data_IF_062919906168
#
_entry.id   IF_062919906168
#
_cell.length_a   1.000
_cell.length_b   1.000
_cell.length_c   1.000
_cell.angle_alpha   90.00
_cell.angle_beta   90.00
_cell.angle_gamma   90.00
#
_symmetry.space_group_name_H-M   'P 1'
#
loop_
_entity.id
_entity.type
_entity.pdbx_description
1 polymer ?
#
# COMPACT_ATOMS: atom_id res chain seq x y z
N UNK A 1 -1.83 5.53 -7.76
CA UNK A 1 -1.63 4.71 -6.48
C UNK A 1 -1.78 5.62 -5.79
N UNK A 2 -1.59 6.47 -4.85
CA UNK A 2 -2.04 6.90 -3.79
C UNK A 2 -3.66 7.20 -3.29
N UNK A 3 -4.49 7.17 -3.86
CA UNK A 3 -5.90 6.90 -3.78
C UNK A 3 -6.58 5.27 -3.79
N UNK A 4 -5.53 4.84 -4.45
CA UNK A 4 -5.61 3.06 -4.66
C UNK A 4 -4.93 2.63 -2.98
N UNK A 5 -4.22 3.15 -2.62
CA UNK A 5 -3.56 2.55 -1.44
C UNK A 5 -5.18 2.77 -0.23
N UNK A 6 -4.74 1.67 0.91
CA UNK A 6 -5.96 1.18 1.51
C UNK A 6 -5.45 2.40 3.12
N UNK A 7 -4.61 3.34 3.13
CA UNK A 7 -3.91 3.91 4.31
C UNK A 7 -3.73 5.46 3.27
N UNK A 8 -3.32 5.03 2.42
CA UNK A 8 -1.95 6.10 1.78
C UNK A 8 -0.82 5.25 2.01
N UNK A 9 0.06 6.28 1.24
CA UNK A 9 1.28 5.43 1.25
C UNK A 9 2.62 7.01 1.84
N UNK A 10 3.68 6.13 2.07
CA UNK A 10 4.71 7.16 2.64
C UNK A 10 5.44 7.90 1.10
N UNK A 11 6.16 8.66 1.71
CA UNK A 11 7.09 9.20 0.51
C UNK A 11 8.32 8.44 -0.56
N UNK A 12 8.77 6.88 0.78
CA UNK A 12 9.55 6.52 -0.11
C UNK A 12 8.38 5.20 -0.83
N UNK A 13 7.20 4.69 -0.20
CA UNK A 13 6.76 3.47 -0.98
C UNK A 13 6.22 4.75 -2.39
N UNK A 14 5.72 6.24 -2.06
CA UNK A 14 5.24 6.52 -3.35
C UNK A 14 6.54 6.68 -4.56
N UNK A 15 7.64 6.99 -4.31
CA UNK A 15 8.69 6.65 -5.02
C UNK A 15 9.21 5.73 -5.84
N UNK A 16 8.93 4.65 -5.03
CA UNK A 16 9.51 3.74 -5.31
C UNK A 16 8.20 2.65 -6.27
N UNK A 17 6.77 3.19 -6.01
CA UNK A 17 5.89 2.66 -6.89
C UNK A 17 5.80 3.11 -8.18
N UNK A 18 5.96 4.54 -8.30
CA UNK A 18 6.25 5.14 -9.65
C UNK A 18 7.37 4.88 -10.41
N UNK A 19 8.17 3.99 -9.55
CA UNK A 19 9.97 3.87 -10.29
C UNK A 19 9.47 1.99 -10.78
N UNK A 20 8.64 1.26 -10.10
CA UNK A 20 8.21 0.01 -10.61
C UNK A 20 7.59 -0.21 -11.67
N UNK A 21 6.73 1.40 -11.75
CA UNK A 21 5.56 1.31 -13.15
C UNK A 21 6.23 1.58 -14.29
N UNK A 22 6.35 0.51 -15.08
CA UNK A 22 6.92 1.03 -16.71
C UNK A 22 6.31 2.23 -17.50
N UNK A 23 5.01 1.97 -17.83
CA UNK A 23 4.61 3.49 -18.02
C UNK A 23 4.63 4.99 -17.70
N UNK A 24 5.03 5.03 -15.94
CA UNK A 24 5.12 6.08 -15.52
C UNK A 24 7.31 6.33 -15.76
N UNK A 25 7.76 5.02 -15.45
CA UNK A 25 9.05 5.28 -16.03
C UNK A 25 9.57 5.32 -17.10
N UNK A 26 8.67 4.57 -17.97
CA UNK A 26 9.04 5.11 -19.94
C UNK A 26 9.06 6.62 -19.91
N UNK A 27 7.96 7.23 -19.30
CA UNK A 27 7.03 8.41 -20.12
C UNK A 27 8.15 9.38 -19.03
N UNK A 28 8.77 9.08 -17.92
CA UNK A 28 10.25 10.04 -17.70
C UNK A 28 11.18 10.20 -18.53
N UNK A 29 11.83 8.52 -18.73
CA UNK A 29 12.55 8.39 -19.72
C UNK A 29 12.94 9.36 -20.98
N UNK A 30 11.47 9.44 -21.90
CA UNK A 30 10.88 10.23 -22.77
C UNK A 30 11.23 11.91 -21.97
N UNK A 31 10.95 12.40 -21.22
CA UNK A 31 11.20 13.87 -21.01
C UNK A 31 12.62 14.01 -20.16
N UNK A 32 12.76 13.31 -19.78
CA UNK A 32 14.43 13.12 -19.32
C UNK A 32 15.95 13.86 -19.67
N UNK A 33 15.69 15.32 -19.73
CA UNK A 33 16.86 15.51 -20.22
C UNK A 33 18.31 15.59 -19.83
N UNK A 34 18.47 14.85 -19.16
CA UNK A 34 19.77 14.46 -18.06
C UNK A 34 19.59 12.64 -18.44
N UNK A 35 20.53 11.90 -18.50
CA UNK A 35 20.96 10.33 -18.65
C UNK A 35 20.89 10.39 -16.54
N UNK A 36 20.15 8.95 -16.41
CA UNK A 36 20.01 8.48 -15.16
C UNK A 36 21.22 8.08 -14.14
N UNK A 37 21.47 8.71 -13.20
CA UNK A 37 22.99 8.31 -12.60
C UNK A 37 22.33 6.43 -12.42
N UNK A 38 23.67 5.77 -12.69
CA UNK A 38 23.44 4.52 -12.35
C UNK A 38 23.64 4.15 -11.18
N UNK A 39 21.94 3.84 -10.73
CA UNK A 39 22.13 3.26 -9.27
C UNK A 39 22.90 1.78 -9.27
N UNK A 40 23.40 1.60 -7.88
CA UNK A 40 23.98 0.62 -7.39
C UNK A 40 23.66 -0.84 -7.13
N UNK A 41 22.10 -1.34 -8.13
CA UNK A 41 21.88 -2.17 -7.26
C UNK A 41 20.75 -2.59 -8.54
N UNK A 42 20.79 -2.51 -9.92
CA UNK A 42 20.56 -2.85 -11.03
C UNK A 42 18.88 -2.89 -11.04
N UNK A 43 18.45 -2.15 -10.41
CA UNK A 43 17.33 -1.57 -10.16
C UNK A 43 17.00 -0.21 -10.71
N UNK A 44 16.62 0.48 -11.96
CA UNK A 44 16.38 2.02 -12.22
C UNK A 44 15.29 2.81 -10.85
N UNK A 45 15.67 3.68 -9.95
CA UNK A 45 14.82 4.02 -9.74
C UNK A 45 14.79 6.00 -9.87
N UNK A 46 13.71 6.23 -9.85
CA UNK A 46 13.32 7.92 -10.43
C UNK A 46 13.85 8.53 -9.04
N UNK A 47 14.55 9.30 -9.75
CA UNK A 47 15.34 10.49 -8.92
C UNK A 47 14.24 11.19 -7.89
N UNK A 48 14.25 11.18 -6.60
CA UNK A 48 14.16 11.98 -4.96
C UNK A 48 13.11 13.59 -5.96
N UNK A 49 14.29 14.30 -6.46
CA UNK A 49 13.95 15.69 -6.79
C UNK A 49 12.32 15.63 -8.12
N UNK A 50 12.40 14.44 -8.74
CA UNK A 50 10.85 14.04 -8.86
C UNK A 50 9.65 13.95 -8.52
N UNK A 51 9.64 13.09 -7.53
CA UNK A 51 8.64 12.79 -6.24
C UNK A 51 8.65 14.40 -5.82
N UNK A 52 9.45 14.89 -5.15
CA UNK A 52 9.58 16.00 -4.60
C UNK A 52 8.86 17.58 -4.82
N UNK A 53 9.64 17.85 -6.33
CA UNK A 53 8.51 18.71 -7.37
C UNK A 53 7.06 18.43 -7.22
N UNK A 54 6.25 17.02 -7.55
CA UNK A 54 5.03 16.73 -7.46
C UNK A 54 4.23 17.06 -6.00
N UNK A 55 5.23 16.65 -5.36
CA UNK A 55 4.82 16.60 -3.76
C UNK A 55 4.59 18.19 -3.20
N UNK A 56 5.34 19.05 -3.67
CA UNK A 56 5.28 20.68 -3.61
C UNK A 56 3.93 20.84 -4.24
N UNK A 57 3.68 20.50 -5.50
CA UNK A 57 1.98 20.93 -6.31
C UNK A 57 1.27 20.31 -5.29
N UNK A 58 1.13 19.08 -5.24
CA UNK A 58 0.31 17.99 -4.10
C UNK A 58 -0.16 18.43 -2.74
N UNK A 59 1.13 19.35 -2.19
CA UNK A 59 1.07 19.40 -0.51
C UNK A 59 -0.21 19.95 -0.10
N UNK A 60 -0.61 21.08 -1.04
CA UNK A 60 -2.02 21.79 -0.47
C UNK A 60 -3.50 21.04 -0.21
N UNK A 61 -3.33 19.86 -1.30
CA UNK A 61 -4.00 18.55 -1.14
C UNK A 61 -4.28 17.57 -0.18
N UNK A 62 -2.45 17.43 0.16
CA UNK A 62 -2.59 16.54 1.21
C UNK A 62 -2.67 16.32 2.32
N UNK A 63 -2.58 15.51 3.56
CA UNK A 63 -2.45 15.43 4.68
C UNK A 63 -2.21 14.30 5.44
N UNK A 64 -1.12 14.35 6.56
CA UNK A 64 -0.33 13.07 6.72
C UNK A 64 -0.85 12.65 8.01
N UNK A 65 -0.97 11.41 8.28
CA UNK A 65 -1.31 10.72 8.99
C UNK A 65 -0.48 8.80 9.43
N UNK A 66 -0.06 8.73 10.59
CA UNK A 66 0.67 7.74 11.41
C UNK A 66 -0.64 6.44 11.53
N UNK A 67 -0.23 5.85 10.70
CA UNK A 67 -0.45 4.45 10.03
C UNK A 67 0.16 3.29 10.16
N UNK A 68 0.31 1.96 10.93
CA UNK A 68 0.78 0.89 10.72
C UNK A 68 2.50 1.49 10.72
N UNK A 69 2.61 2.04 11.75
CA UNK A 69 3.92 2.36 12.18
C UNK A 69 4.72 3.15 10.53
N UNK A 70 4.17 3.89 9.88
CA UNK A 70 4.71 4.84 9.12
C UNK A 70 3.83 6.48 8.96
N UNK A 71 4.46 7.63 8.70
CA UNK A 71 3.99 8.52 8.13
C UNK A 71 2.91 8.15 6.97
N UNK A 72 2.09 8.50 6.60
CA UNK A 72 1.45 8.00 5.34
C UNK A 72 0.55 9.80 4.94
N UNK A 73 0.74 9.87 3.44
CA UNK A 73 0.07 10.92 2.44
C UNK A 73 -1.41 10.36 2.12
N UNK A 74 -1.89 11.34 2.59
CA UNK A 74 -3.43 10.85 1.83
C UNK A 74 -3.75 12.23 1.36
N UNK A 75 -5.19 12.34 0.73
CA UNK A 75 -5.99 13.73 0.11
C UNK A 75 -6.35 13.54 1.40
N UNK A 76 -6.39 15.56 1.68
CA UNK A 76 -7.29 16.18 2.33
C UNK A 76 -8.56 15.87 2.63
N UNK A 77 -9.15 16.27 1.57
CA UNK A 77 -10.57 16.40 1.14
C UNK A 77 -11.26 14.90 0.26
N UNK A 78 -12.41 14.33 1.05
CA UNK A 78 -12.92 13.24 0.52
C UNK A 78 -12.95 13.59 -0.94
N UNK A 79 -13.82 14.59 -1.21
CA UNK A 79 -13.80 14.87 -2.59
C UNK A 79 -13.23 14.49 -3.59
N UNK A 80 -12.12 15.36 -3.44
CA UNK A 80 -11.04 15.30 -4.09
C UNK A 80 -10.60 13.56 -4.74
N UNK A 81 -10.58 12.93 -3.44
CA UNK A 81 -10.16 11.36 -3.65
C UNK A 81 -11.03 10.59 -4.45
N UNK A 82 -12.37 11.13 -4.37
CA UNK A 82 -13.50 10.41 -5.46
C UNK A 82 -13.20 10.85 -6.39
N UNK A 83 -12.96 12.26 -6.94
CA UNK A 83 -12.92 12.65 -8.16
C UNK A 83 -11.71 12.32 -8.98
N UNK A 84 -10.64 12.14 -8.23
CA UNK A 84 -9.96 11.79 -8.23
C UNK A 84 -9.78 10.07 -9.06
N UNK A 85 -10.24 9.53 -8.42
CA UNK A 85 -10.75 7.82 -8.22
C UNK A 85 -11.24 7.75 -9.39
N UNK A 86 -12.56 8.78 -9.93
CA UNK A 86 -13.51 8.55 -10.33
C UNK A 86 -12.53 9.18 -12.17
N UNK A 87 -11.95 9.60 -12.08
CA UNK A 87 -11.23 10.30 -13.37
C UNK A 87 -9.87 9.59 -13.72
N UNK A 88 -8.97 8.88 -12.52
CA UNK A 88 -7.80 8.83 -12.81
C UNK A 88 -8.05 6.84 -12.76
N UNK A 89 -8.94 6.27 -12.04
CA UNK A 89 -8.97 4.70 -11.69
C UNK A 89 -10.34 4.62 -12.32
N UNK A 90 -10.45 4.87 -13.54
CA UNK A 90 -11.52 4.18 -14.34
C UNK A 90 -11.10 2.99 -15.16
N UNK A 91 -12.37 2.29 -15.11
CA UNK A 91 -11.91 0.79 -15.93
C UNK A 91 -10.63 -0.03 -15.72
N UNK A 92 -9.68 -0.24 -15.98
CA UNK A 92 -8.74 -1.37 -15.93
C UNK A 92 -7.37 -1.11 -15.63
N UNK A 93 -7.47 0.86 -15.37
CA UNK A 93 -6.40 1.13 -14.66
C UNK A 93 -6.41 1.14 -13.17
N UNK A 94 -7.67 1.03 -12.49
CA UNK A 94 -7.81 0.41 -11.31
C UNK A 94 -7.06 -0.68 -10.83
N UNK A 95 -7.59 -1.83 -11.61
CA UNK A 95 -6.70 -3.37 -11.21
C UNK A 95 -5.39 -3.07 -11.39
N UNK A 96 -4.81 -2.61 -12.19
CA UNK A 96 -3.47 -2.26 -12.24
C UNK A 96 -3.00 -1.65 -11.36
N UNK A 97 -3.40 -0.46 -11.04
CA UNK A 97 -2.97 -0.10 -9.20
C UNK A 97 -2.88 -0.77 -8.85
N UNK A 98 -4.07 -1.71 -8.55
CA UNK A 98 -4.08 -2.61 -7.40
C UNK A 98 -3.20 -3.79 -7.45
N UNK A 99 -2.64 -3.92 -8.42
CA UNK A 99 -1.77 -5.06 -8.77
C UNK A 99 -0.35 -4.58 -8.42
N UNK A 100 -0.34 -3.19 -9.21
CA UNK A 100 1.49 -2.68 -8.59
C UNK A 100 1.27 -2.40 -7.41
N UNK A 101 0.57 -2.24 -6.84
CA UNK A 101 0.38 -1.89 -5.23
C UNK A 101 1.18 -3.43 -4.59
N UNK A 102 0.26 -4.23 -4.71
CA UNK A 102 -0.08 -5.82 -4.34
C UNK A 102 1.77 -6.41 -4.89
N UNK A 103 2.19 -6.23 -6.33
CA UNK A 103 3.57 -6.81 -6.10
C UNK A 103 5.06 -6.20 -5.76
N UNK A 104 4.42 -4.82 -4.94
CA UNK A 104 5.33 -3.64 -4.48
C UNK A 104 5.98 -4.52 -2.76
N UNK A 105 4.02 -5.21 -2.50
CA UNK A 105 4.69 -5.02 -0.40
C UNK A 105 5.11 -6.53 -0.65
N UNK A 106 4.34 -7.40 -1.91
CA UNK A 106 4.45 -8.91 -1.75
C UNK A 106 6.30 -9.04 -2.05
N UNK A 107 7.30 -8.48 -2.91
CA UNK A 107 8.19 -8.44 -2.77
C UNK A 107 9.16 -7.92 -1.51
N UNK A 108 8.47 -7.33 -0.60
CA UNK A 108 8.75 -7.04 0.58
C UNK A 108 8.79 -8.64 1.73
N UNK A 109 10.05 -8.30 2.57
CA UNK A 109 10.24 -9.13 3.54
C UNK A 109 8.92 -8.72 4.42
N UNK A 110 8.84 -10.07 5.44
CA UNK A 110 7.72 -9.67 6.42
C UNK A 110 8.26 -9.05 7.92
N UNK A 111 9.31 -9.29 8.04
CA UNK A 111 10.42 -8.54 8.95
C UNK A 111 11.50 -8.10 8.18
N UNK A 112 11.62 -6.68 8.62
CA UNK A 112 12.55 -5.47 8.28
C UNK A 112 13.91 -5.12 9.37
N UNK A 113 14.99 -5.88 9.46
CA UNK A 113 16.23 -5.11 10.95
C UNK A 113 15.47 -5.98 11.68
N UNK A 114 14.54 -7.02 11.94
CA UNK A 114 13.72 -7.53 12.92
C UNK A 114 12.58 -6.56 13.72
N UNK A 115 11.73 -5.92 12.65
CA UNK A 115 11.06 -5.30 12.63
C UNK A 115 9.58 -5.32 12.08
N UNK A 116 8.64 -5.89 12.46
CA UNK A 116 7.49 -6.51 11.54
C UNK A 116 7.03 -5.13 10.70
N UNK A 117 6.94 -5.67 9.68
CA UNK A 117 6.43 -5.19 8.13
C UNK A 117 4.84 -4.83 8.52
N UNK A 118 4.30 -3.91 8.98
CA UNK A 118 3.20 -3.83 9.45
C UNK A 118 2.63 -3.27 8.10
N UNK A 119 3.32 -2.22 7.39
CA UNK A 119 2.97 -1.76 5.93
C UNK A 119 2.27 -2.85 5.05
N UNK A 120 3.15 -4.22 4.57
CA UNK A 120 3.04 -5.47 3.71
C UNK A 120 1.55 -5.74 4.52
N UNK A 121 1.77 -6.17 5.81
CA UNK A 121 0.65 -6.67 6.75
C UNK A 121 -0.75 -6.48 6.36
N UNK A 122 -0.79 -5.07 6.33
CA UNK A 122 -1.81 -4.11 6.33
C UNK A 122 -2.48 -3.89 4.86
N UNK A 123 -1.39 -3.51 4.04
CA UNK A 123 -1.32 -3.19 2.75
C UNK A 123 -2.37 -4.58 1.28
N UNK A 124 -0.84 -5.58 1.69
CA UNK A 124 -0.70 -6.75 0.76
C UNK A 124 -2.39 -7.65 0.33
N UNK A 125 -2.79 -7.93 1.26
CA UNK A 125 -4.38 -8.82 0.93
C UNK A 125 -5.30 -7.55 0.66
N UNK A 126 -5.25 -6.68 0.82
CA UNK A 126 -6.33 -5.54 -0.08
C UNK A 126 -5.61 -5.19 -1.11
N UNK A 127 -4.83 -5.06 -1.55
CA UNK A 127 -4.13 -4.89 -2.66
C UNK A 127 -4.40 -6.28 -3.46
N UNK A 128 -4.09 -7.28 -3.51
CA UNK A 128 -4.12 -8.63 -4.25
C UNK A 128 -6.09 -8.80 -4.25
N UNK A 129 -6.63 -9.02 -3.36
CA UNK A 129 -8.25 -8.70 -3.29
C UNK A 129 -8.70 -7.43 -4.34
N UNK A 130 -8.49 -6.38 -4.74
CA UNK A 130 -8.82 -5.36 -5.21
C UNK A 130 -8.68 -5.60 -6.88
N UNK A 131 -6.84 -5.69 -7.36
CA UNK A 131 -6.46 -6.00 -7.75
C UNK A 131 -6.44 -7.81 -8.39
N UNK A 132 -7.78 -8.35 -8.00
CA UNK A 132 -7.61 -9.77 -8.81
C UNK A 132 -7.23 -11.19 -8.39
N UNK A 133 -5.88 -11.07 -7.89
CA UNK A 133 -4.71 -11.87 -7.48
C UNK A 133 -4.79 -12.52 -6.61
N UNK A 134 -6.05 -13.49 -7.18
CA UNK A 134 -7.15 -14.71 -6.23
C UNK A 134 -5.96 -16.16 -5.70
N UNK A 135 -5.03 -16.15 -6.97
CA UNK A 135 -3.98 -17.32 -6.41
C UNK A 135 -3.05 -16.62 -5.25
N UNK A 136 -2.18 -15.41 -5.58
CA UNK A 136 -1.56 -14.78 -4.70
C UNK A 136 -2.70 -13.97 -3.35
N UNK A 137 -3.48 -14.06 -3.54
CA UNK A 137 -4.24 -13.52 -2.44
C UNK A 137 -4.71 -14.93 -1.06
N UNK A 138 -4.64 -16.32 -2.18
CA UNK A 138 -4.41 -17.36 -1.27
C UNK A 138 -3.66 -18.15 -0.50
N UNK A 139 -2.40 -17.99 -1.44
CA UNK A 139 -1.38 -18.06 -0.88
C UNK A 139 -0.94 -16.98 0.66
N UNK A 140 -1.44 -15.93 0.46
CA UNK A 140 -1.13 -14.71 1.83
C UNK A 140 -2.05 -15.30 2.70
N UNK A 141 -3.55 -15.24 2.21
CA UNK A 141 -4.14 -15.52 3.29
C UNK A 141 -4.53 -17.09 3.92
N UNK A 142 -3.77 -17.71 3.56
CA UNK A 142 -3.07 -19.34 4.14
C UNK A 142 -1.97 -19.78 4.63
N UNK A 143 -0.67 -18.71 4.52
CA UNK A 143 0.34 -18.59 5.06
C UNK A 143 0.16 -18.62 6.90
N UNK A 144 0.14 -19.22 7.46
CA UNK A 144 0.33 -19.25 8.68
C UNK A 144 1.22 -18.30 9.72
N UNK A 145 2.86 -18.24 9.11
CA UNK A 145 3.50 -17.13 9.27
C UNK A 145 2.76 -15.93 8.90
N UNK A 146 2.07 -15.38 7.89
CA UNK A 146 1.66 -14.38 7.75
C UNK A 146 0.46 -13.93 8.85
N UNK A 147 -0.67 -15.12 8.90
CA UNK A 147 -1.78 -14.68 9.41
C UNK A 147 -1.37 -14.52 11.28
N UNK A 148 -0.54 -15.46 11.98
CA UNK A 148 0.40 -15.43 13.07
C UNK A 148 0.11 -14.04 13.43
N UNK A 149 1.51 -13.28 12.64
CA UNK A 149 2.35 -11.77 12.48
C UNK A 149 0.86 -10.73 12.53
N UNK A 150 0.37 -10.74 11.38
CA UNK A 150 -0.77 -9.96 11.24
C UNK A 150 -1.52 -9.73 12.50
N UNK A 151 -2.24 -11.10 13.04
CA UNK A 151 -2.43 -11.02 14.19
C UNK A 151 -1.89 -10.47 15.58
N UNK A 152 -0.50 -10.44 15.85
CA UNK A 152 -0.02 -9.99 16.61
C UNK A 152 0.54 -8.68 16.94
N UNK A 153 1.07 -8.56 15.36
CA UNK A 153 1.63 -7.03 15.17
C UNK A 153 1.32 -6.48 15.22
N UNK A 154 -0.14 -6.32 14.39
CA UNK A 154 -1.12 -4.99 13.64
C UNK A 154 -2.29 -4.67 14.44
N UNK A 155 -2.62 -3.87 14.68
CA UNK A 155 -3.28 -2.95 15.27
C UNK A 155 -3.29 -3.23 17.07
N UNK A 156 -1.79 -3.00 17.24
CA UNK A 156 -1.95 -3.03 18.54
C UNK A 156 -2.28 -1.81 19.40
N UNK A 157 -3.10 -1.77 19.78
CA UNK A 157 -3.11 -0.39 20.71
C UNK A 157 -2.71 -0.58 22.45
N UNK A 158 -2.09 0.54 22.83
CA UNK A 158 -1.39 1.20 24.02
C UNK A 158 -2.43 1.50 24.73
N UNK A 159 -2.86 1.05 25.77
CA UNK A 159 -3.46 2.20 26.80
C UNK A 159 -3.06 1.79 28.18
N UNK A 160 -3.25 3.55 29.07
CA UNK A 160 -2.54 3.66 30.14
C UNK A 160 -3.66 3.57 31.04
N UNK A 161 -3.58 2.53 31.98
CA UNK A 161 -5.10 3.18 33.09
C UNK A 161 -4.54 3.67 33.86
N UNK A 162 -5.55 4.30 34.98
CA UNK A 162 -5.50 5.63 35.88
C UNK A 162 -4.25 5.28 36.93
N UNK A 163 -4.04 3.90 37.07
CA UNK A 163 -2.50 3.69 37.86
C UNK A 163 -1.43 3.52 37.27
N UNK A 164 -1.49 3.92 35.99
CA UNK A 164 0.09 3.74 35.24
C UNK A 164 0.00 2.46 34.93
N UNK A 165 -0.47 1.42 34.78
CA UNK A 165 -0.17 0.05 33.86
C UNK A 165 -0.76 0.34 32.26
N UNK A 166 0.25 0.09 31.49
CA UNK A 166 0.32 -0.41 29.86
C UNK A 166 -0.42 -1.45 30.20
N UNK A 167 -1.62 -1.63 29.05
CA UNK A 167 -2.23 -2.72 28.19
C UNK A 167 -2.16 -2.46 27.38
N UNK A 168 -1.85 -3.89 26.45
CA UNK A 168 -1.97 -4.00 25.22
C UNK A 168 -3.32 -4.67 24.78
N UNK A 169 -3.88 -3.94 23.73
CA UNK A 169 -5.15 -4.75 23.04
C UNK A 169 -4.91 -4.61 21.28
N UNK A 170 -5.14 -6.18 21.07
CA UNK A 170 -4.45 -6.49 20.01
C UNK A 170 -5.69 -6.84 19.01
N UNK A 171 -5.87 -5.52 17.98
CA UNK A 171 -6.82 -5.94 16.96
C UNK A 171 -6.43 -6.49 15.74
N UNK A 172 -5.36 -7.25 15.71
CA UNK A 172 -5.52 -7.70 14.31
C UNK A 172 -6.30 -9.06 13.95
N UNK A 173 -6.89 -9.61 14.84
CA UNK A 173 -7.85 -10.96 14.69
C UNK A 173 -8.81 -10.56 13.78
N UNK A 174 -9.40 -9.29 14.31
CA UNK A 174 -10.47 -8.35 13.31
C UNK A 174 -9.83 -7.67 12.27
N UNK A 175 -8.91 -7.35 11.97
CA UNK A 175 -8.23 -6.95 10.66
C UNK A 175 -7.89 -8.00 9.42
N UNK A 176 -7.60 -9.03 10.11
CA UNK A 176 -7.87 -10.74 9.14
C UNK A 176 -9.28 -10.87 8.78
N UNK A 177 -10.22 -10.96 9.83
CA UNK A 177 -11.37 -11.01 9.26
C UNK A 177 -11.88 -9.80 8.10
N UNK A 178 -11.74 -8.81 7.90
CA UNK A 178 -12.04 -7.81 7.23
C UNK A 178 -11.50 -8.25 5.85
N UNK A 179 -10.22 -8.77 6.12
CA UNK A 179 -9.49 -8.66 4.68
C UNK A 179 -10.60 -10.09 3.88
N UNK A 180 -10.40 -11.05 4.91
CA UNK A 180 -11.61 -12.29 4.24
C UNK A 180 -13.04 -11.98 3.97
N UNK A 181 -13.44 -11.05 4.86
CA UNK A 181 -14.46 -10.23 4.16
C UNK A 181 -14.60 -10.19 3.08
N UNK A 182 -14.18 -8.93 2.73
CA UNK A 182 -13.17 -8.22 1.44
C UNK A 182 -13.25 -9.59 0.41
N UNK A 183 -12.57 -10.08 0.48
CA UNK A 183 -12.00 -11.36 -0.31
C UNK A 183 -13.27 -12.18 -0.82
N UNK A 184 -13.96 -12.50 0.13
CA UNK A 184 -14.79 -13.13 0.28
C UNK A 184 -16.19 -12.44 -0.97
N UNK A 185 -16.48 -10.84 -0.68
CA UNK A 185 -17.21 -9.93 -1.16
C UNK A 185 -16.76 -9.86 -2.63
N UNK A 186 -15.55 -10.03 -2.91
CA UNK A 186 -14.87 -9.76 -4.34
C UNK A 186 -14.66 -10.71 -5.31
N UNK A 187 -14.61 -11.96 -4.71
CA UNK A 187 -14.30 -13.55 -4.40
C UNK A 187 -14.90 -13.70 -5.90
N UNK A 188 -14.86 -13.78 -7.53
CA UNK A 188 -15.98 -13.83 -8.67
C UNK A 188 -16.84 -15.66 -8.28
N UNK A 189 -18.01 -14.84 -7.75
CA UNK A 189 -18.66 -16.22 -7.89
C UNK A 189 -18.76 -16.60 -8.53
N UNK A 190 -18.45 -18.00 -8.99
CA UNK A 190 -17.99 -19.06 -10.07
C UNK A 190 -19.37 -19.34 -10.75
N UNK A 191 -19.30 -19.40 -11.90
CA UNK A 191 -19.99 -18.84 -12.80
C UNK A 191 -21.48 -19.59 -12.34
N UNK A 192 -22.08 -18.84 -12.82
CA UNK A 192 -23.90 -19.48 -13.45
C UNK A 192 -23.82 -19.78 -14.50
N UNK A 193 -23.55 -21.16 -14.82
CA UNK A 193 -23.65 -21.47 -15.59
C UNK A 193 -24.52 -21.42 -16.46
#
# INVERSE_FOLDING_TARGET
YLVAAKNGLSEDEMLDVLSLDEEVFQDFLAHARHELPTQERGKQRLPVVIWSRLYFDLEPYLTERTADGASLMTFYHRQLSEAVTEHYLAGDERGDRHRGLAQYFDDQELEIERVPNLRKMSELPYQQTLGEMWNDLHATLTDFRFLERKSAELGVLESTDAKGNVTRTYTGVFLLQDDFRLALEKWPASGRS
#
